data_IF_737777546826
#
_entry.id   IF_737777546826
#
_cell.length_a   1.000
_cell.length_b   1.000
_cell.length_c   1.000
_cell.angle_alpha   90.00
_cell.angle_beta   90.00
_cell.angle_gamma   90.00
#
_symmetry.space_group_name_H-M   'P 1'
#
loop_
_entity.id
_entity.type
_entity.pdbx_description
1 polymer ?
#
# COMPACT_ATOMS: atom_id res chain seq x y z
N UNK A 1 -18.43 -9.57 -71.30
CA UNK A 1 -18.89 -9.53 -69.93
C UNK A 1 -18.90 -9.52 -68.23
N UNK A 2 -18.57 -8.69 -67.66
CA UNK A 2 -17.74 -8.45 -67.07
C UNK A 2 -18.88 -9.26 -65.34
N UNK A 3 -18.63 -9.71 -64.70
CA UNK A 3 -19.74 -10.65 -63.29
C UNK A 3 -18.56 -9.48 -62.23
N UNK A 4 -19.49 -8.49 -61.40
CA UNK A 4 -19.14 -8.06 -59.99
C UNK A 4 -19.11 -8.92 -59.18
N UNK A 5 -18.34 -8.97 -58.26
CA UNK A 5 -18.07 -10.38 -57.03
C UNK A 5 -18.32 -8.54 -55.83
N UNK A 6 -19.74 -8.82 -54.95
CA UNK A 6 -20.01 -7.68 -53.93
C UNK A 6 -19.65 -8.66 -52.80
N UNK A 7 -18.65 -8.03 -52.28
CA UNK A 7 -18.07 -8.49 -51.13
C UNK A 7 -18.53 -7.53 -50.32
N UNK A 8 -19.80 -8.44 -49.17
CA UNK A 8 -19.88 -7.69 -48.03
C UNK A 8 -18.91 -7.58 -47.28
N UNK A 9 -19.19 -6.08 -46.75
CA UNK A 9 -18.07 -5.88 -45.31
C UNK A 9 -19.40 -5.79 -44.31
N UNK A 10 -18.36 -7.67 -42.97
CA UNK A 10 -19.40 -6.88 -42.05
C UNK A 10 -18.51 -5.60 -40.63
N UNK A 11 -18.90 -4.51 -40.35
CA UNK A 11 -18.20 -3.80 -39.38
C UNK A 11 -18.31 -4.30 -38.20
N UNK A 12 -17.12 -5.25 -37.70
CA UNK A 12 -17.60 -4.89 -36.44
C UNK A 12 -17.32 -4.08 -35.37
N UNK A 13 -18.38 -3.65 -34.85
CA UNK A 13 -18.18 -2.85 -33.95
C UNK A 13 -17.94 -3.12 -32.83
N UNK A 14 -16.73 -3.11 -32.45
CA UNK A 14 -15.97 -2.93 -30.81
C UNK A 14 -15.92 -1.78 -30.85
N UNK A 15 -17.29 -1.49 -29.59
CA UNK A 15 -17.15 -0.23 -29.20
C UNK A 15 -16.21 -0.01 -27.77
N UNK A 16 -14.98 -0.12 -27.88
CA UNK A 16 -14.16 0.71 -26.80
C UNK A 16 -14.85 1.31 -26.28
N UNK A 17 -15.32 1.33 -25.01
CA UNK A 17 -15.84 2.34 -24.22
C UNK A 17 -14.65 2.97 -23.22
N UNK A 18 -13.95 3.07 -24.02
CA UNK A 18 -12.81 3.98 -22.85
C UNK A 18 -13.14 5.53 -23.06
N UNK A 19 -14.30 5.34 -21.70
CA UNK A 19 -14.43 6.59 -21.15
C UNK A 19 -13.41 7.70 -20.49
N UNK A 20 -13.51 8.59 -21.37
CA UNK A 20 -12.21 9.64 -21.39
C UNK A 20 -12.51 10.66 -20.11
N UNK A 21 -11.94 9.84 -19.47
CA UNK A 21 -11.31 10.38 -17.69
C UNK A 21 -10.51 11.42 -18.16
N UNK A 22 -11.27 12.66 -17.77
CA UNK A 22 -9.82 14.36 -18.33
C UNK A 22 -9.28 13.83 -16.90
N UNK A 23 -8.07 14.00 -17.02
CA UNK A 23 -6.75 13.98 -15.77
C UNK A 23 -7.18 15.09 -14.90
N UNK A 24 -7.49 16.49 -15.63
CA UNK A 24 -7.30 17.66 -14.92
C UNK A 24 -8.36 17.56 -13.98
N UNK A 25 -9.98 16.61 -13.80
CA UNK A 25 -11.04 16.36 -13.24
C UNK A 25 -10.68 15.62 -11.49
N UNK A 26 -9.76 15.27 -11.74
CA UNK A 26 -9.98 13.71 -10.62
C UNK A 26 -9.94 14.47 -9.25
N UNK A 27 -10.75 14.46 -8.67
CA UNK A 27 -11.08 14.63 -7.04
C UNK A 27 -10.50 12.87 -6.48
N UNK A 28 -9.44 13.29 -5.59
CA UNK A 28 -9.54 12.56 -4.27
C UNK A 28 -8.76 13.24 -3.28
N UNK A 29 -8.79 12.61 -2.11
CA UNK A 29 -8.66 12.64 -0.69
C UNK A 29 -7.06 12.92 -0.28
N UNK A 30 -6.33 14.32 -0.66
CA UNK A 30 -5.42 14.67 -0.37
C UNK A 30 -4.83 13.99 0.95
N UNK A 31 -4.65 13.18 1.24
CA UNK A 31 -4.09 12.46 2.59
C UNK A 31 -2.88 11.20 2.31
N UNK A 32 -2.01 11.66 3.07
CA UNK A 32 -0.40 10.58 3.29
C UNK A 32 -0.59 10.15 4.41
N UNK A 33 -1.42 8.72 4.30
CA UNK A 33 -1.22 7.89 5.63
C UNK A 33 -0.25 7.19 5.83
N UNK A 34 0.98 7.47 5.15
CA UNK A 34 2.49 6.54 5.57
C UNK A 34 3.42 7.52 6.04
N UNK A 35 3.36 8.13 7.26
CA UNK A 35 4.54 9.24 7.81
C UNK A 35 4.91 8.68 9.53
N UNK A 36 6.63 8.96 9.63
CA UNK A 36 6.89 8.69 10.64
C UNK A 36 8.03 10.18 11.20
N UNK A 37 7.45 10.38 12.29
CA UNK A 37 8.54 11.02 13.43
C UNK A 37 9.83 10.81 13.32
N UNK A 38 10.76 11.30 13.63
CA UNK A 38 12.30 10.99 13.46
C UNK A 38 13.35 12.19 14.20
N UNK A 39 13.51 12.28 14.98
CA UNK A 39 14.78 13.28 15.16
C UNK A 39 14.92 14.53 13.94
N UNK A 40 15.02 14.22 12.51
CA UNK A 40 15.11 14.89 11.60
C UNK A 40 13.38 15.61 11.57
N UNK A 41 12.30 14.68 11.84
CA UNK A 41 10.99 15.67 11.94
C UNK A 41 10.27 15.57 13.19
N UNK A 42 9.51 16.50 14.11
CA UNK A 42 8.84 16.63 14.78
C UNK A 42 7.43 16.57 14.69
N UNK A 43 6.81 15.99 15.30
CA UNK A 43 5.16 16.10 15.42
C UNK A 43 4.82 17.86 15.15
N UNK A 44 4.83 18.00 15.57
CA UNK A 44 4.74 19.55 15.40
C UNK A 44 5.36 20.42 13.90
N UNK A 45 6.47 19.96 13.52
CA UNK A 45 6.77 19.92 12.31
C UNK A 45 5.63 19.58 10.77
N UNK A 46 5.09 17.64 11.56
CA UNK A 46 4.35 17.56 10.08
C UNK A 46 3.00 18.16 10.59
N UNK A 47 2.62 18.61 11.80
CA UNK A 47 1.24 19.34 11.51
C UNK A 47 1.39 20.77 10.96
N UNK A 48 2.32 21.47 10.61
CA UNK A 48 2.81 22.47 10.27
C UNK A 48 2.47 22.26 8.78
N UNK A 49 3.41 21.27 8.30
CA UNK A 49 3.35 20.91 6.61
C UNK A 49 2.00 20.86 6.04
N UNK A 50 0.98 19.65 7.13
CA UNK A 50 -0.71 19.52 6.77
C UNK A 50 -0.90 21.03 6.19
N UNK A 51 -1.05 21.72 7.63
CA UNK A 51 -1.55 23.14 7.40
C UNK A 51 -1.24 23.88 5.65
N UNK A 52 0.32 23.95 5.76
CA UNK A 52 0.72 24.75 4.88
C UNK A 52 0.44 24.10 3.20
N UNK A 53 0.32 22.56 3.03
CA UNK A 53 0.15 21.57 1.76
C UNK A 53 -1.18 21.06 1.53
N UNK A 54 -2.12 21.40 2.59
CA UNK A 54 -3.33 21.28 2.84
C UNK A 54 -4.03 19.31 2.58
N UNK A 55 -2.57 18.81 3.22
CA UNK A 55 -2.72 17.48 2.88
C UNK A 55 -2.93 17.12 4.56
N UNK A 56 -3.80 15.89 4.92
CA UNK A 56 -4.19 14.76 5.69
C UNK A 56 -3.02 14.18 5.98
N UNK A 57 -2.35 14.28 7.44
CA UNK A 57 -1.40 12.91 7.39
C UNK A 57 -1.94 12.19 8.91
N UNK A 58 -1.82 11.15 8.34
CA UNK A 58 -1.56 9.71 9.09
C UNK A 58 0.28 9.85 9.79
N UNK A 59 0.11 10.02 11.42
CA UNK A 59 1.75 9.14 11.64
C UNK A 59 1.39 8.00 11.75
N UNK A 60 2.35 7.18 11.76
CA UNK A 60 2.53 5.58 12.38
C UNK A 60 3.95 5.53 13.11
N UNK A 61 3.70 4.41 13.67
CA UNK A 61 5.19 3.90 14.27
C UNK A 61 5.19 2.57 14.19
N UNK A 62 6.38 1.73 13.69
CA UNK A 62 6.74 0.52 13.49
C UNK A 62 6.24 -0.42 14.93
N UNK A 63 5.07 -1.52 14.61
CA UNK A 63 5.27 -2.46 15.74
C UNK A 63 5.61 -3.69 15.72
N UNK A 64 6.45 -4.39 16.46
CA UNK A 64 6.70 -5.51 16.20
C UNK A 64 7.32 -6.01 14.89
N UNK A 65 8.42 -7.03 15.21
CA UNK A 65 9.25 -7.41 16.31
C UNK A 65 10.06 -5.91 16.69
N UNK A 66 10.11 -5.12 16.24
CA UNK A 66 10.94 -3.65 16.40
C UNK A 66 9.59 -2.56 16.70
N UNK A 67 10.59 -1.08 17.28
CA UNK A 67 9.69 -0.30 17.93
C UNK A 67 8.57 -0.54 19.14
N UNK A 68 7.40 -0.27 18.86
CA UNK A 68 6.51 -0.84 19.93
C UNK A 68 6.81 -2.01 20.03
N UNK A 69 6.77 -2.41 21.30
CA UNK A 69 6.50 -3.90 21.61
C UNK A 69 5.53 -4.39 22.86
N UNK A 70 5.05 -3.55 23.57
CA UNK A 70 3.93 -3.88 24.39
C UNK A 70 3.16 -3.09 24.45
N UNK A 71 2.20 -2.59 25.45
CA UNK A 71 0.92 -2.06 25.81
C UNK A 71 1.86 -0.70 26.07
N UNK A 72 2.49 -0.74 27.47
CA UNK A 72 3.02 0.44 27.50
C UNK A 72 3.57 1.46 26.65
N UNK A 73 4.40 1.24 25.90
CA UNK A 73 5.16 1.78 24.76
C UNK A 73 3.92 2.41 23.57
N UNK A 74 2.87 1.60 23.14
CA UNK A 74 1.93 1.63 22.47
C UNK A 74 1.05 2.78 23.00
N UNK A 75 0.97 2.78 24.36
CA UNK A 75 -0.20 3.44 24.65
C UNK A 75 0.37 5.15 25.08
N UNK A 76 1.52 4.96 25.24
CA UNK A 76 3.04 6.62 25.77
C UNK A 76 2.99 7.00 23.49
N UNK A 77 2.76 6.31 22.78
CA UNK A 77 3.24 6.47 21.86
C UNK A 77 1.36 7.51 21.15
N UNK A 78 0.11 6.63 21.09
CA UNK A 78 -0.79 6.82 21.06
C UNK A 78 -1.29 8.26 21.51
N UNK A 79 -0.95 8.37 23.29
CA UNK A 79 -0.92 9.85 23.74
C UNK A 79 0.16 10.96 23.12
N UNK A 80 1.18 10.31 23.17
CA UNK A 80 1.99 11.50 22.65
C UNK A 80 1.24 12.13 21.01
N UNK A 81 0.90 10.83 19.84
CA UNK A 81 0.15 11.56 18.46
C UNK A 81 -1.50 12.12 18.94
N UNK A 82 -2.31 11.76 19.95
CA UNK A 82 -3.65 11.88 19.52
C UNK A 82 -3.92 13.44 19.97
N UNK A 83 -3.09 14.38 20.56
CA UNK A 83 -3.70 15.63 20.84
C UNK A 83 -3.41 16.56 19.62
N UNK A 84 -2.60 16.01 18.32
CA UNK A 84 -2.80 16.59 17.34
C UNK A 84 -3.89 16.00 16.06
N UNK A 85 -3.85 17.02 14.82
CA UNK A 85 -5.19 16.81 14.66
C UNK A 85 -4.43 15.95 12.71
N UNK A 86 -3.89 14.93 13.38
CA UNK A 86 -3.43 13.99 12.09
C UNK A 86 -4.41 12.50 12.99
N UNK A 87 -4.81 11.56 11.99
CA UNK A 87 -4.30 9.86 11.76
C UNK A 87 -3.22 9.46 12.92
N UNK A 88 -3.75 8.38 13.82
CA UNK A 88 -2.83 7.65 14.66
C UNK A 88 -3.02 6.73 14.03
N UNK A 89 -1.65 5.90 13.48
CA UNK A 89 -1.47 4.54 12.88
C UNK A 89 -0.45 3.78 13.32
N UNK A 90 -0.64 2.28 13.16
CA UNK A 90 0.73 1.47 13.58
C UNK A 90 0.97 0.69 12.54
N UNK A 91 2.07 0.85 12.30
CA UNK A 91 3.07 -0.19 11.13
C UNK A 91 3.32 -1.63 11.57
N UNK A 92 2.43 -2.20 11.60
CA UNK A 92 3.22 -4.02 11.96
C UNK A 92 3.88 -4.56 10.91
N UNK A 93 4.75 -5.02 11.45
CA UNK A 93 5.64 -6.17 10.14
C UNK A 93 5.89 -7.34 10.29
N UNK A 94 5.24 -7.84 10.69
CA UNK A 94 5.20 -9.46 11.11
C UNK A 94 3.96 -10.08 11.36
N UNK A 95 2.91 -11.11 10.49
CA UNK A 95 2.38 -11.92 11.28
C UNK A 95 2.03 -12.20 12.97
N UNK A 96 0.82 -12.36 12.96
CA UNK A 96 0.67 -12.46 14.03
C UNK A 96 1.22 -11.53 15.71
N UNK A 97 1.59 -10.22 14.81
CA UNK A 97 2.09 -9.12 15.85
C UNK A 97 1.08 -9.05 16.78
N UNK A 98 -0.39 -8.99 16.59
CA UNK A 98 -1.10 -8.30 17.85
C UNK A 98 -1.55 -9.16 18.86
N UNK A 99 -1.00 -10.46 18.69
CA UNK A 99 -0.87 -11.50 19.75
C UNK A 99 -0.18 -10.89 21.30
N UNK A 100 0.89 -9.95 20.83
CA UNK A 100 1.85 -9.19 21.83
C UNK A 100 1.09 -8.19 22.23
N UNK A 101 -0.09 -8.05 21.98
CA UNK A 101 -0.99 -6.66 22.88
C UNK A 101 -1.91 -6.89 22.99
N UNK A 102 -2.69 -5.88 24.09
CA UNK A 102 -4.01 -6.07 24.50
C UNK A 102 -5.27 -5.36 23.72
N UNK A 103 -6.23 -5.91 23.23
CA UNK A 103 -7.24 -5.49 22.00
C UNK A 103 -7.75 -4.30 22.42
N UNK A 104 -7.42 -3.88 23.79
CA UNK A 104 -8.29 -2.44 24.08
C UNK A 104 -7.40 -1.56 23.57
N UNK A 105 -5.97 -1.80 23.73
CA UNK A 105 -4.55 -0.86 23.23
C UNK A 105 -4.32 -0.78 21.81
N UNK A 106 -4.12 -1.85 20.85
CA UNK A 106 -4.77 -1.63 19.29
C UNK A 106 -5.55 -0.55 18.68
N UNK A 107 -7.49 -1.19 20.00
CA UNK A 107 -8.48 -0.43 19.05
C UNK A 107 -8.63 1.28 19.57
N UNK A 108 -7.42 1.92 20.25
CA UNK A 108 -7.52 3.48 20.00
C UNK A 108 -6.71 3.84 19.00
N UNK A 109 -5.78 3.13 17.85
CA UNK A 109 -5.04 3.59 16.32
C UNK A 109 -6.72 4.04 15.98
N UNK A 110 -6.46 4.78 15.15
CA UNK A 110 -7.29 4.91 13.95
C UNK A 110 -7.19 4.14 12.55
N UNK A 111 -6.16 3.29 12.29
CA UNK A 111 -5.45 2.48 11.58
C UNK A 111 -4.72 1.67 11.62
N UNK A 112 -4.71 0.76 11.26
CA UNK A 112 -3.15 -0.16 11.03
C UNK A 112 -2.81 -0.78 9.39
N UNK A 113 -1.59 -0.09 9.52
CA UNK A 113 -1.01 0.10 7.81
C UNK A 113 -0.05 -1.74 8.19
N UNK A 114 -0.30 -2.55 7.47
CA UNK A 114 0.53 -4.00 7.66
C UNK A 114 1.73 -3.47 6.59
N UNK A 115 2.76 -3.88 6.73
CA UNK A 115 3.99 -3.63 6.05
C UNK A 115 4.53 -5.18 5.81
N UNK A 116 4.41 -5.81 4.23
CA UNK A 116 4.81 -6.70 4.25
C UNK A 116 6.40 -7.69 4.10
N UNK A 117 7.24 -5.97 4.10
CA UNK A 117 8.23 -6.34 3.38
C UNK A 117 9.69 -7.19 4.43
N UNK A 118 8.99 -7.62 5.58
CA UNK A 118 10.10 -8.75 5.90
C UNK A 118 9.43 -10.08 5.67
N UNK A 119 10.39 -10.63 5.35
CA UNK A 119 9.69 -12.40 4.67
C UNK A 119 10.74 -13.18 5.15
N UNK A 120 10.10 -14.23 6.04
CA UNK A 120 10.88 -15.10 6.39
C UNK A 120 11.54 -15.84 5.66
N UNK A 121 13.16 -16.70 5.62
CA UNK A 121 13.73 -17.46 4.86
C UNK A 121 13.31 -17.52 3.12
N UNK A 122 14.09 -15.88 2.94
CA UNK A 122 13.17 -16.11 1.54
C UNK A 122 14.51 -15.77 0.72
N UNK A 123 15.73 -15.36 0.84
CA UNK A 123 17.01 -15.41 0.31
C UNK A 123 17.33 -16.22 -0.57
N UNK A 124 16.93 -17.80 -0.30
CA UNK A 124 17.48 -19.40 -0.97
C UNK A 124 18.83 -19.74 0.19
N UNK A 125 18.99 -19.24 1.21
CA UNK A 125 20.24 -19.72 1.88
C UNK A 125 19.36 -19.80 3.78
N UNK A 126 18.26 -19.48 4.12
CA UNK A 126 17.50 -19.92 4.89
C UNK A 126 17.64 -18.61 5.83
N UNK A 127 17.86 -17.26 5.39
CA UNK A 127 17.85 -15.95 5.89
C UNK A 127 16.60 -15.23 5.81
N UNK A 128 16.06 -14.34 6.60
CA UNK A 128 14.90 -13.26 6.06
C UNK A 128 15.37 -12.10 4.99
N UNK A 129 14.56 -11.65 4.50
CA UNK A 129 14.45 -10.88 3.74
C UNK A 129 14.28 -8.93 4.06
N UNK A 130 14.69 -8.25 4.01
CA UNK A 130 14.39 -7.00 4.05
C UNK A 130 13.88 -6.66 2.42
N UNK A 131 12.93 -6.63 2.12
CA UNK A 131 12.65 -6.37 0.60
C UNK A 131 13.11 -4.59 0.17
N UNK A 132 13.57 -3.65 1.44
CA UNK A 132 14.19 -2.22 1.17
C UNK A 132 15.64 -2.39 1.19
N UNK A 133 16.37 -3.51 1.53
CA UNK A 133 17.57 -3.57 1.40
C UNK A 133 18.55 -3.23 0.56
N UNK A 134 19.27 -2.74 0.04
CA UNK A 134 19.86 -2.70 -0.96
C UNK A 134 20.96 -3.65 -1.59
N UNK A 135 21.62 -4.14 -0.64
CA UNK A 135 22.32 -5.81 -0.20
C UNK A 135 22.12 -6.44 -0.46
N UNK A 136 20.37 -7.01 -0.02
CA UNK A 136 19.68 -8.06 -0.35
C UNK A 136 20.14 -8.64 -1.88
N UNK A 137 20.61 -9.85 -1.34
CA UNK A 137 20.55 -10.96 -2.61
C UNK A 137 19.92 -12.00 -2.81
N UNK A 138 18.96 -12.41 -3.40
CA UNK A 138 17.94 -13.41 -3.86
C UNK A 138 18.95 -14.92 -4.97
N UNK A 139 19.04 -15.86 -4.56
CA UNK A 139 19.39 -16.59 -5.55
C UNK A 139 18.46 -17.47 -6.52
N UNK A 140 16.97 -17.73 -5.73
CA UNK A 140 16.51 -17.81 -6.99
C UNK A 140 14.81 -17.11 -6.93
N UNK A 141 14.67 -16.77 -8.03
CA UNK A 141 13.62 -15.29 -7.83
C UNK A 141 12.35 -15.55 -7.97
N UNK A 142 11.84 -17.16 -8.42
CA UNK A 142 10.78 -17.83 -8.66
C UNK A 142 10.45 -18.35 -7.10
N UNK A 143 11.41 -19.16 -6.63
CA UNK A 143 11.49 -19.49 -5.09
C UNK A 143 11.29 -18.38 -3.82
N UNK A 144 12.11 -17.14 -4.28
CA UNK A 144 11.64 -15.91 -3.16
C UNK A 144 10.22 -15.68 -3.52
N UNK A 145 9.90 -15.78 -4.92
CA UNK A 145 7.98 -15.24 -5.33
C UNK A 145 7.37 -16.09 -4.19
N UNK A 146 7.37 -17.41 -4.41
CA UNK A 146 6.85 -18.47 -3.56
C UNK A 146 6.89 -18.19 -2.34
N UNK A 147 7.76 -18.30 -1.57
CA UNK A 147 8.11 -17.65 -0.26
C UNK A 147 6.98 -16.27 0.41
N UNK A 148 7.41 -14.98 -0.73
CA UNK A 148 6.66 -14.14 -0.79
C UNK A 148 4.72 -13.97 -0.88
N UNK A 149 4.87 -14.76 -1.46
CA UNK A 149 3.20 -14.90 -1.77
C UNK A 149 2.79 -15.53 -0.30
N UNK A 150 3.33 -16.59 0.23
CA UNK A 150 3.06 -17.26 1.46
C UNK A 150 2.88 -16.51 2.97
N UNK A 151 3.92 -15.53 2.53
CA UNK A 151 3.77 -14.52 3.81
C UNK A 151 2.95 -13.22 3.23
N UNK A 152 2.62 -12.85 2.15
CA UNK A 152 1.58 -12.61 2.15
C UNK A 152 -0.12 -12.90 2.43
N UNK A 153 0.18 -14.19 1.95
CA UNK A 153 -1.21 -15.22 2.46
C UNK A 153 -1.63 -14.92 3.76
N UNK A 154 -0.55 -15.46 4.53
CA UNK A 154 -0.33 -15.70 6.29
C UNK A 154 -1.06 -14.31 6.53
N UNK A 155 -0.21 -13.19 5.92
CA UNK A 155 -0.64 -11.57 6.58
C UNK A 155 -2.34 -11.38 6.33
N UNK A 156 -2.91 -11.49 4.57
CA UNK A 156 -4.09 -10.70 4.14
C UNK A 156 -5.14 -12.39 4.81
N UNK A 157 -4.67 -13.55 4.94
CA UNK A 157 -5.97 -14.63 5.49
C UNK A 157 -5.63 -14.69 6.61
N UNK A 158 -4.81 -14.23 7.61
CA UNK A 158 -4.89 -14.25 9.34
C UNK A 158 -5.71 -13.59 9.74
N UNK A 159 -5.74 -13.55 11.32
CA UNK A 159 -6.85 -12.67 12.35
C UNK A 159 -6.19 -11.61 12.44
N UNK A 160 -5.23 -11.19 12.54
CA UNK A 160 -4.58 -9.62 12.93
C UNK A 160 -5.73 -8.81 12.14
N UNK A 161 -5.67 -7.66 13.32
CA UNK A 161 -6.86 -6.23 12.61
C UNK A 161 -5.53 -5.71 11.68
N UNK A 162 -5.93 -5.42 10.13
CA UNK A 162 -5.24 -4.69 9.21
C UNK A 162 -6.37 -3.75 8.49
N UNK A 163 -6.01 -2.54 8.30
CA UNK A 163 -6.87 -1.49 7.39
C UNK A 163 -6.47 -1.54 6.08
N UNK A 164 -5.23 -1.68 6.15
CA UNK A 164 -4.24 -1.03 5.10
C UNK A 164 -3.09 -2.05 4.65
N UNK A 165 -2.76 -2.89 3.50
CA UNK A 165 -1.90 -3.28 3.46
C UNK A 165 -0.75 -2.38 2.65
N UNK A 166 0.33 -2.26 3.22
CA UNK A 166 1.21 -1.12 3.24
C UNK A 166 2.42 -1.57 1.79
N UNK A 167 2.87 -0.43 0.99
CA UNK A 167 3.79 -0.74 0.17
C UNK A 167 3.88 -2.30 -0.49
N UNK A 168 2.72 -2.62 -1.14
CA UNK A 168 2.80 -4.23 -1.82
C UNK A 168 3.44 -4.07 -2.94
N UNK A 169 4.08 -5.34 -3.16
CA UNK A 169 4.33 -5.64 -4.71
C UNK A 169 5.85 -5.14 -4.90
N UNK A 170 6.59 -4.68 -3.43
CA UNK A 170 8.18 -4.70 -3.52
C UNK A 170 8.84 -5.56 -4.12
N UNK A 171 9.87 -5.19 -4.81
CA UNK A 171 10.80 -6.59 -4.77
C UNK A 171 12.04 -5.91 -5.05
N UNK A 172 13.40 -7.03 -4.31
CA UNK A 172 14.47 -6.40 -3.88
C UNK A 172 15.07 -6.18 -5.23
N UNK A 173 15.94 -5.34 -4.86
CA UNK A 173 16.65 -4.67 -6.04
C UNK A 173 17.19 -5.25 -6.98
N UNK A 174 17.83 -6.59 -6.64
CA UNK A 174 18.50 -7.28 -7.69
C UNK A 174 17.67 -8.56 -8.52
N UNK A 175 16.49 -8.31 -8.34
CA UNK A 175 15.42 -9.03 -9.11
C UNK A 175 14.30 -7.92 -9.75
N UNK A 176 14.51 -6.72 -9.44
CA UNK A 176 13.44 -5.53 -9.91
C UNK A 176 13.08 -5.89 -11.01
N UNK A 177 14.07 -5.60 -11.89
CA UNK A 177 13.90 -5.74 -13.40
C UNK A 177 12.70 -6.62 -13.77
N UNK A 178 12.54 -7.51 -13.25
CA UNK A 178 11.89 -9.44 -13.36
C UNK A 178 10.67 -8.90 -12.84
N UNK A 179 10.08 -7.47 -12.48
CA UNK A 179 9.04 -7.17 -12.04
C UNK A 179 7.72 -7.62 -12.96
N UNK A 180 7.69 -7.70 -14.04
CA UNK A 180 6.78 -7.55 -14.70
C UNK A 180 6.51 -9.13 -15.02
N UNK A 181 7.30 -10.48 -15.13
CA UNK A 181 7.28 -11.55 -14.83
C UNK A 181 7.12 -12.50 -13.71
N UNK A 182 7.45 -11.51 -12.45
CA UNK A 182 7.18 -12.41 -11.20
C UNK A 182 6.24 -12.14 -11.04
N UNK A 183 5.70 -10.60 -10.48
CA UNK A 183 4.43 -10.34 -11.00
C UNK A 183 3.46 -10.69 -11.72
N UNK A 184 2.98 -12.12 -11.99
CA UNK A 184 1.70 -13.03 -12.27
C UNK A 184 0.48 -12.12 -12.54
N UNK A 185 -0.57 -11.94 -13.64
CA UNK A 185 -1.76 -11.63 -13.34
C UNK A 185 -2.55 -12.50 -12.23
N UNK A 186 -1.53 -14.32 -12.47
CA UNK A 186 -2.98 -15.01 -11.47
C UNK A 186 -2.25 -14.56 -9.56
N UNK A 187 -1.06 -14.13 -9.32
CA UNK A 187 -0.32 -13.83 -8.02
C UNK A 187 -1.32 -12.45 -7.73
N UNK A 188 -1.15 -11.28 -8.54
CA UNK A 188 -1.60 -10.13 -8.86
C UNK A 188 -3.44 -10.80 -7.78
N UNK A 189 -4.01 -11.44 -8.78
CA UNK A 189 -5.78 -11.39 -8.36
C UNK A 189 -5.75 -12.49 -7.15
N UNK A 190 -4.65 -13.18 -6.77
CA UNK A 190 -4.57 -13.57 -5.40
C UNK A 190 -4.55 -12.90 -4.10
N UNK A 191 -3.60 -11.64 -4.65
CA UNK A 191 -3.84 -10.62 -3.15
C UNK A 191 -5.01 -10.25 -3.76
N UNK A 192 -5.46 -9.32 -4.71
CA UNK A 192 -6.60 -8.73 -4.59
C UNK A 192 -7.83 -9.29 -3.87
N UNK A 193 -7.75 -10.48 -4.27
CA UNK A 193 -8.97 -11.33 -3.54
C UNK A 193 -9.24 -11.51 -2.06
N UNK A 194 -7.87 -12.02 -1.78
CA UNK A 194 -7.48 -11.89 -0.06
C UNK A 194 -7.57 -10.34 0.56
N UNK A 195 -7.25 -9.57 0.02
CA UNK A 195 -7.46 -7.93 0.53
C UNK A 195 -9.12 -7.64 0.61
N UNK A 196 -9.67 -7.97 -0.55
CA UNK A 196 -10.72 -8.00 -0.75
C UNK A 196 -12.14 -8.45 0.06
N UNK A 197 -11.57 -10.00 0.51
CA UNK A 197 -12.31 -10.66 1.51
C UNK A 197 -12.50 -10.02 3.21
N UNK A 198 -11.67 -9.07 2.97
CA UNK A 198 -11.22 -8.40 4.48
C UNK A 198 -11.39 -7.02 4.62
N UNK A 199 -12.11 -6.63 3.69
CA UNK A 199 -11.83 -4.85 3.34
C UNK A 199 -10.32 -4.51 3.52
N UNK A 200 -9.41 -5.18 2.95
CA UNK A 200 -8.04 -4.50 3.59
C UNK A 200 -7.85 -3.46 2.33
N UNK A 201 -7.67 -1.92 2.61
CA UNK A 201 -7.40 -1.08 1.58
C UNK A 201 -5.80 -1.14 1.00
N UNK A 202 -5.09 -1.11 -0.16
CA UNK A 202 -4.13 -0.97 -0.83
C UNK A 202 -3.42 0.40 -0.65
N UNK A 203 -1.82 0.20 0.11
CA UNK A 203 -1.15 1.45 0.17
C UNK A 203 -0.68 1.72 -1.36
N UNK A 204 -0.94 2.93 -2.14
CA UNK A 204 -0.15 3.44 -3.43
C UNK A 204 1.11 4.18 -2.67
N UNK A 205 2.18 3.11 -2.52
CA UNK A 205 3.66 4.31 -1.90
C UNK A 205 4.40 4.87 -3.19
N UNK A 206 4.83 5.93 -2.38
CA UNK A 206 5.75 7.64 -3.91
C UNK A 206 6.54 6.83 -3.57
N UNK A 207 7.34 6.49 -2.49
CA UNK A 207 8.70 6.74 -2.37
C UNK A 207 8.82 4.82 -2.82
N UNK A 208 8.37 3.99 -3.07
CA UNK A 208 8.66 2.59 -3.51
C UNK A 208 8.32 2.52 -5.56
N UNK A 209 7.41 3.40 -5.23
CA UNK A 209 6.29 3.71 -6.76
C UNK A 209 6.19 2.10 -6.71
N UNK A 210 5.23 1.76 -6.10
CA UNK A 210 4.05 0.87 -6.04
C UNK A 210 2.94 0.84 -5.49
N UNK A 211 2.10 -0.21 -5.96
CA UNK A 211 1.69 -1.06 -6.79
C UNK A 211 2.04 -0.63 -8.68
N UNK A 212 2.03 -0.75 -9.34
CA UNK A 212 1.89 -0.51 -10.67
C UNK A 212 0.60 0.38 -11.59
N UNK A 213 0.22 0.59 -12.27
CA UNK A 213 -0.85 0.56 -13.14
C UNK A 213 -1.86 -0.20 -13.26
N UNK A 214 -0.96 -1.91 -13.27
CA UNK A 214 -2.19 -3.28 -13.98
C UNK A 214 -3.07 -3.36 -12.84
N UNK A 215 -1.83 -3.59 -11.56
CA UNK A 215 -2.42 -4.01 -10.47
C UNK A 215 -3.63 -2.84 -9.56
N UNK A 216 -3.00 -1.59 -10.09
CA UNK A 216 -4.19 -0.77 -9.40
C UNK A 216 -5.73 -0.96 -10.40
N UNK A 217 -5.65 -0.78 -11.46
CA UNK A 217 -6.60 -0.76 -12.35
C UNK A 217 -7.06 -2.08 -11.95
N UNK A 218 -6.51 -3.52 -12.19
CA UNK A 218 -7.37 -4.40 -11.34
C UNK A 218 -8.08 -4.75 -10.61
N UNK A 219 -7.35 -4.01 -8.90
CA UNK A 219 -7.87 -3.79 -7.52
C UNK A 219 -9.00 -2.64 -7.18
N UNK A 220 -9.08 -1.77 -8.31
CA UNK A 220 -10.12 -0.94 -8.68
C UNK A 220 -11.30 -1.92 -9.28
N UNK A 221 -11.49 -2.62 -9.96
CA UNK A 221 -12.40 -3.50 -10.71
C UNK A 221 -12.80 -4.29 -9.71
N UNK A 222 -12.29 -4.92 -8.90
CA UNK A 222 -12.70 -5.60 -8.02
C UNK A 222 -13.15 -5.41 -6.59
N UNK A 223 -13.22 -3.66 -6.69
CA UNK A 223 -13.77 -2.70 -5.92
C UNK A 223 -12.91 -2.40 -4.46
N UNK A 224 -11.37 -2.82 -4.31
CA UNK A 224 -11.30 -2.51 -3.31
C UNK A 224 -10.42 -0.75 -3.52
N UNK A 225 -9.87 -0.29 -1.93
CA UNK A 225 -10.07 0.89 -1.02
C UNK A 225 -8.38 1.04 -1.43
N UNK A 226 -7.62 2.41 -1.94
CA UNK A 226 -6.62 3.29 -2.24
C UNK A 226 -6.07 3.89 -0.74
N UNK A 227 -4.94 4.20 -0.27
CA UNK A 227 -4.46 4.91 -0.16
C UNK A 227 -3.10 5.48 -0.34
N UNK A 228 -2.70 6.68 0.34
CA UNK A 228 -1.48 7.35 -0.82
C UNK A 228 -0.31 6.93 0.99
N UNK A 229 0.76 6.73 0.52
CA UNK A 229 1.55 6.39 1.40
C UNK A 229 2.91 7.42 0.67
N UNK A 230 3.56 8.26 1.79
CA UNK A 230 5.33 8.85 1.23
C UNK A 230 6.38 7.88 2.01
N UNK A 231 5.87 7.12 2.80
CA UNK A 231 7.27 6.60 3.99
C UNK A 231 7.79 7.52 3.81
N UNK A 232 7.84 8.72 4.52
CA UNK A 232 8.95 9.48 4.73
C UNK A 232 9.12 9.95 6.11
N UNK A 233 10.66 10.23 6.80
CA UNK A 233 10.82 10.07 8.01
C UNK A 233 11.66 11.94 7.97
N UNK A 234 11.22 12.91 7.09
CA UNK A 234 12.24 14.10 6.89
C UNK A 234 11.30 14.65 5.99
N UNK A 235 12.05 15.71 5.28
CA UNK A 235 11.55 17.11 5.03
C UNK A 235 10.70 16.99 3.64
N UNK A 236 10.82 15.45 2.75
CA UNK A 236 9.69 15.06 1.96
C UNK A 236 8.39 14.47 2.22
N UNK A 237 8.33 14.40 3.82
CA UNK A 237 6.58 13.94 3.92
C UNK A 237 5.60 14.87 3.66
N UNK A 238 5.00 14.15 3.19
CA UNK A 238 3.60 14.67 2.07
C UNK A 238 4.19 14.85 0.48
N UNK A 239 5.13 14.15 0.04
CA UNK A 239 5.47 14.28 -1.21
C UNK A 239 4.82 12.97 -2.03
N UNK A 240 3.53 13.27 -2.67
CA UNK A 240 2.81 12.23 -3.38
C UNK A 240 3.03 12.35 -4.55
N UNK A 241 4.01 12.25 -5.34
CA UNK A 241 4.11 12.76 -6.92
C UNK A 241 3.73 11.30 -7.65
N UNK A 242 4.44 10.24 -7.57
CA UNK A 242 4.09 9.30 -8.17
C UNK A 242 2.72 9.04 -7.52
N UNK A 243 2.01 8.57 -6.40
CA UNK A 243 0.82 7.85 -6.08
C UNK A 243 -0.38 9.50 -6.70
N UNK A 244 -0.43 10.69 -7.17
CA UNK A 244 -1.48 11.80 -7.92
C UNK A 244 -0.99 11.12 -8.91
N UNK A 245 0.03 10.53 -10.02
CA UNK A 245 0.05 10.33 -10.76
C UNK A 245 -0.89 9.59 -11.93
N UNK A 246 -0.08 8.06 -10.51
CA UNK A 246 -0.52 7.19 -11.14
C UNK A 246 -2.24 6.93 -10.38
N UNK A 247 -2.75 7.74 -9.90
CA UNK A 247 -4.40 7.59 -9.35
C UNK A 247 -5.12 8.34 -10.41
N UNK A 248 -4.53 9.59 -11.01
CA UNK A 248 -5.19 10.60 -12.04
C UNK A 248 -5.24 9.09 -13.47
N UNK A 249 -3.90 8.92 -13.73
CA UNK A 249 -4.03 7.45 -15.01
C UNK A 249 -4.80 6.46 -14.72
N UNK A 250 -4.86 5.85 -13.34
CA UNK A 250 -6.06 5.04 -13.42
C UNK A 250 -7.29 5.50 -13.08
N UNK A 251 -7.76 6.82 -12.92
CA UNK A 251 -8.87 7.34 -13.04
C UNK A 251 -9.78 7.46 -11.46
N UNK A 252 -9.10 7.12 -10.74
CA UNK A 252 -9.38 6.57 -8.93
C UNK A 252 -9.93 8.29 -8.85
N UNK A 253 -10.63 8.11 -7.93
CA UNK A 253 -11.92 9.54 -7.62
C UNK A 253 -11.77 9.22 -6.15
N UNK A 254 -12.66 9.98 -5.66
CA UNK A 254 -12.84 9.54 -3.94
C UNK A 254 -13.43 8.83 -3.58
N UNK A 255 -14.63 8.10 -4.29
CA UNK A 255 -15.04 6.80 -3.53
C UNK A 255 -14.04 5.47 -3.33
N UNK A 256 -12.69 5.57 -4.15
CA UNK A 256 -12.18 4.75 -4.54
C UNK A 256 -10.70 4.47 -2.83
N UNK A 257 -11.07 5.83 -2.88
CA UNK A 257 -10.17 5.92 -1.55
C UNK A 257 -10.52 5.44 0.60
N UNK A 258 -9.45 4.80 0.99
CA UNK A 258 -10.43 4.53 2.32
C UNK A 258 -9.74 5.95 3.08
N UNK A 259 -10.67 6.11 4.21
CA UNK A 259 -10.52 7.28 4.88
C UNK A 259 -10.33 7.02 6.53
N UNK A 260 -9.68 6.68 7.38
CA UNK A 260 -9.59 6.44 8.76
C UNK A 260 -10.58 7.28 9.39
N UNK A 261 -11.40 6.29 10.51
CA UNK A 261 -12.19 6.84 11.14
C UNK A 261 -11.38 7.71 12.18
N UNK A 262 -11.40 8.62 12.93
CA UNK A 262 -10.83 9.30 13.98
C UNK A 262 -11.45 8.30 15.61
N UNK A 263 -10.48 7.81 16.37
CA UNK A 263 -11.02 7.05 17.48
C UNK A 263 -10.53 8.09 18.84
N UNK A 264 -11.95 8.72 18.96
CA UNK A 264 -11.47 9.90 20.74
C UNK A 264 -10.83 9.39 21.70
#
# INVERSE_FOLDING_TARGET
MALGAIVGDSVLNTVSATENINPANASFPLMDLHVHRSDKQSIEQIVEKSKRMGITFGVMENVAPWGITNDEQMQAYIDAIKPYPVYVGLQPMSPGWSKNFSKDIIAQADYIAMDPQMIPNANGYGEDVQVWEYATYIDDAEAFMERNMEHYMQILAGDDPIDIFACPLLLPYCIEREYPKLWTKKRLQTIIDAAKARNIAIEISDMMRVPDEEFILMAKRAGLKFTFGSDTRDEKTGRLVYCKQVARRCGLTEKDFFVPKRKL
#
